data_IF_261494623750
#
_entry.id   IF_261494623750
#
_cell.length_a   1.000
_cell.length_b   1.000
_cell.length_c   1.000
_cell.angle_alpha   90.00
_cell.angle_beta   90.00
_cell.angle_gamma   90.00
#
_symmetry.space_group_name_H-M   'P 1'
#
loop_
_entity.id
_entity.type
_entity.pdbx_description
1 polymer ?
#
# COMPACT_ATOMS: atom_id res chain seq x y z
N UNK A 1 -9.05 0.02 8.25
CA UNK A 1 -7.35 -0.34 8.36
C UNK A 1 -7.20 -1.54 8.52
N UNK A 2 -6.51 -2.65 7.59
CA UNK A 2 -5.94 -3.64 7.95
C UNK A 2 -4.21 -3.39 8.02
N UNK A 3 -3.40 -4.55 8.79
CA UNK A 3 -2.00 -4.35 8.54
C UNK A 3 -1.38 -5.45 9.34
N UNK A 4 -0.42 -5.69 8.61
CA UNK A 4 0.67 -7.24 9.28
C UNK A 4 1.83 -6.31 8.96
N UNK A 5 2.92 -7.23 9.67
CA UNK A 5 4.15 -6.93 10.49
C UNK A 5 5.37 -8.21 9.50
N UNK A 6 6.12 -8.15 8.98
CA UNK A 6 7.02 -9.04 8.30
C UNK A 6 8.38 -8.60 8.28
N UNK A 7 9.37 -8.55 7.56
CA UNK A 7 10.83 -8.77 7.30
C UNK A 7 10.90 -9.20 5.81
N UNK A 8 11.89 -8.38 5.24
CA UNK A 8 12.66 -8.60 4.47
C UNK A 8 13.42 -9.60 5.19
N UNK A 9 13.71 -10.52 4.91
CA UNK A 9 14.91 -11.54 5.44
C UNK A 9 16.33 -11.30 4.49
N UNK A 10 15.50 -11.21 3.20
CA UNK A 10 16.75 -11.36 2.48
C UNK A 10 17.01 -10.50 1.43
N UNK A 11 18.54 -9.53 1.25
CA UNK A 11 18.31 -8.65 0.02
C UNK A 11 18.05 -8.96 -1.16
N UNK A 12 16.75 -8.20 -1.57
CA UNK A 12 16.52 -8.60 -2.89
C UNK A 12 15.02 -9.56 -2.89
N UNK A 13 14.75 -9.55 -1.81
CA UNK A 13 13.28 -10.59 -1.63
C UNK A 13 11.79 -9.45 -1.89
N UNK A 14 10.78 -10.64 -2.33
CA UNK A 14 10.00 -9.77 -2.06
C UNK A 14 8.65 -10.51 -1.39
N UNK A 15 8.29 -10.13 -0.35
CA UNK A 15 6.89 -10.52 0.27
C UNK A 15 6.21 -10.41 -0.48
N UNK A 16 4.85 -11.24 -0.60
CA UNK A 16 3.77 -10.82 -1.31
C UNK A 16 2.84 -11.56 -0.56
N UNK A 17 1.56 -10.40 -0.34
CA UNK A 17 -0.04 -10.77 0.26
C UNK A 17 -1.06 -10.65 -0.50
N UNK A 18 -1.66 -11.22 -0.66
CA UNK A 18 -3.07 -11.67 -0.91
C UNK A 18 -4.13 -10.92 -0.52
N UNK A 19 -4.76 -10.26 -1.25
CA UNK A 19 -5.81 -8.66 -0.53
C UNK A 19 -7.11 -9.01 -1.18
N UNK A 20 -8.25 -9.23 -0.69
CA UNK A 20 -9.46 -8.56 -1.51
C UNK A 20 -9.94 -7.49 -1.78
N UNK A 21 -9.68 -6.80 -2.60
CA UNK A 21 -10.31 -5.55 -3.55
C UNK A 21 -11.28 -5.34 -3.42
N UNK A 22 -12.57 -4.56 -3.33
CA UNK A 22 -13.80 -4.09 -3.98
C UNK A 22 -13.20 -2.65 -5.33
N UNK A 23 -13.71 -3.89 -6.30
CA UNK A 23 -13.41 -2.56 -7.55
C UNK A 23 -14.26 -1.29 -7.49
N UNK A 24 -13.49 -0.06 -7.97
CA UNK A 24 -13.95 1.02 -8.00
C UNK A 24 -13.68 1.74 -6.72
N UNK A 25 -13.22 1.04 -6.06
CA UNK A 25 -13.11 1.62 -4.23
C UNK A 25 -11.03 1.55 -4.61
N UNK A 26 -10.76 3.11 -3.85
CA UNK A 26 -9.78 3.90 -3.89
C UNK A 26 -9.18 2.87 -2.25
N UNK A 27 -7.74 2.71 -2.52
CA UNK A 27 -6.83 2.52 -1.86
C UNK A 27 -5.83 2.74 -0.87
N UNK A 28 -5.43 3.18 0.13
CA UNK A 28 -4.01 3.93 0.61
C UNK A 28 -2.95 2.43 0.70
N UNK A 29 -2.61 2.57 0.50
CA UNK A 29 -1.29 1.13 0.68
C UNK A 29 0.13 1.60 1.18
N UNK A 30 0.33 1.23 2.39
CA UNK A 30 2.25 2.35 2.84
C UNK A 30 2.87 0.69 3.22
N UNK A 31 4.01 0.33 3.11
CA UNK A 31 5.04 -0.29 4.02
C UNK A 31 5.82 0.61 4.66
N UNK A 32 5.83 0.31 6.27
CA UNK A 32 5.89 1.25 7.30
C UNK A 32 7.36 0.85 7.70
N UNK A 33 8.45 1.22 7.45
CA UNK A 33 10.02 1.34 7.83
C UNK A 33 10.69 2.10 8.90
N UNK A 34 12.03 2.05 9.02
CA UNK A 34 12.42 3.04 9.78
C UNK A 34 11.92 4.27 9.54
N UNK A 35 12.07 5.36 8.26
CA UNK A 35 11.42 6.53 8.24
C UNK A 35 10.22 6.89 9.31
N UNK A 36 9.25 5.97 9.65
CA UNK A 36 7.62 6.08 10.33
C UNK A 36 7.82 5.31 11.58
N UNK A 37 9.26 4.44 12.19
CA UNK A 37 8.97 3.70 13.41
C UNK A 37 7.65 2.64 13.34
N UNK A 38 7.71 2.15 11.95
CA UNK A 38 7.16 0.88 11.81
C UNK A 38 7.73 0.02 11.89
N UNK A 39 9.00 0.04 11.61
CA UNK A 39 10.13 -0.97 11.75
C UNK A 39 11.15 -0.67 11.53
N UNK A 40 12.52 -1.70 10.72
CA UNK A 40 13.73 -1.36 10.67
C UNK A 40 14.06 -1.40 9.40
N UNK A 41 13.00 -1.15 8.24
CA UNK A 41 13.75 -1.82 7.23
C UNK A 41 13.90 -0.21 6.54
N UNK A 42 14.93 -0.04 5.47
CA UNK A 42 15.53 1.36 5.31
C UNK A 42 14.89 2.57 4.33
N UNK A 43 14.67 1.18 3.15
CA UNK A 43 13.63 2.00 1.98
C UNK A 43 12.90 0.98 1.42
N UNK A 44 11.84 0.66 2.25
CA UNK A 44 10.57 -0.22 1.53
C UNK A 44 9.99 0.11 0.32
N UNK A 45 9.96 -0.75 -0.90
CA UNK A 45 9.12 -0.34 -2.08
C UNK A 45 7.57 -1.25 -1.62
N UNK A 46 6.78 -0.80 -2.04
CA UNK A 46 5.39 -1.67 -2.35
C UNK A 46 4.88 -1.45 -3.71
N UNK A 47 4.29 -2.56 -4.23
CA UNK A 47 3.35 -2.96 -5.43
C UNK A 47 2.26 -3.47 -5.41
N UNK A 48 1.15 -3.56 -5.95
CA UNK A 48 0.01 -4.32 -6.49
C UNK A 48 0.09 -5.03 -7.72
N UNK A 49 -0.06 -6.44 -7.92
CA UNK A 49 -0.14 -6.95 -9.08
C UNK A 49 -1.86 -7.40 -9.38
N UNK A 50 -1.78 -8.25 -10.27
CA UNK A 50 -2.69 -8.62 -10.85
C UNK A 50 -2.79 -10.38 -10.49
N UNK A 51 -3.37 -11.00 -10.45
CA UNK A 51 -3.66 -12.64 -10.64
C UNK A 51 -2.38 -13.75 -11.57
N UNK A 52 -2.55 -12.84 -12.55
CA UNK A 52 -1.49 -13.14 -13.50
C UNK A 52 0.42 -13.10 -13.35
N UNK A 53 0.39 -12.06 -11.81
CA UNK A 53 1.37 -11.22 -11.57
C UNK A 53 2.29 -10.43 -12.63
N UNK A 54 1.21 -9.47 -12.86
CA UNK A 54 1.66 -7.89 -13.59
C UNK A 54 1.54 -7.28 -12.77
N UNK A 55 2.86 -6.55 -12.71
CA UNK A 55 2.20 -5.02 -11.62
C UNK A 55 1.31 -4.33 -12.12
N UNK A 56 0.50 -3.58 -11.47
CA UNK A 56 -0.66 -2.75 -11.97
C UNK A 56 0.00 -1.47 -11.32
N UNK A 57 0.64 -1.48 -10.35
CA UNK A 57 1.25 -0.39 -9.40
C UNK A 57 2.38 0.04 -8.40
N UNK A 58 3.22 0.76 -8.38
CA UNK A 58 4.33 0.92 -7.58
C UNK A 58 4.29 2.05 -6.89
N UNK A 59 4.90 1.93 -5.61
CA UNK A 59 5.67 3.18 -4.74
C UNK A 59 7.24 2.83 -3.88
N UNK A 60 7.86 3.79 -3.62
CA UNK A 60 9.06 3.62 -3.06
C UNK A 60 9.18 4.65 -1.76
N UNK A 61 9.03 5.86 -2.37
CA UNK A 61 9.00 7.22 -1.55
C UNK A 61 7.64 7.62 -1.54
N UNK A 62 7.48 8.22 -0.26
CA UNK A 62 6.36 9.23 -0.39
C UNK A 62 7.08 10.80 0.84
N UNK A 63 6.44 11.71 0.03
CA UNK A 63 7.17 13.31 0.40
C UNK A 63 6.60 13.45 2.27
N UNK A 64 5.19 12.61 2.42
CA UNK A 64 4.76 12.42 4.05
C UNK A 64 5.26 11.60 4.91
N UNK A 65 6.08 10.48 4.01
CA UNK A 65 6.80 9.21 5.49
C UNK A 65 7.99 8.52 4.82
N UNK A 66 8.77 10.16 4.18
CA UNK A 66 10.24 9.72 4.12
C UNK A 66 10.46 8.59 2.64
N UNK A 67 11.39 7.88 3.37
CA UNK A 67 11.19 6.91 2.23
C UNK A 67 10.76 5.38 2.60
N UNK A 68 9.35 5.76 3.45
CA UNK A 68 8.27 5.05 3.73
C UNK A 68 7.11 5.31 2.18
N UNK A 69 7.06 4.26 1.53
CA UNK A 69 5.75 4.46 0.42
C UNK A 69 4.25 5.10 0.79
N UNK A 70 4.01 5.44 0.05
CA UNK A 70 2.30 5.96 0.14
C UNK A 70 1.74 5.88 -1.07
N UNK A 71 0.89 4.68 -1.45
CA UNK A 71 0.73 4.28 -3.13
C UNK A 71 -1.09 4.10 -2.79
N UNK A 72 -1.85 5.60 -3.97
CA UNK A 72 -2.96 5.44 -3.89
C UNK A 72 -3.14 4.66 -5.30
N UNK A 73 -4.02 3.34 -4.70
CA UNK A 73 -4.03 2.39 -5.66
C UNK A 73 -6.29 2.16 -6.36
N UNK A 74 -6.56 2.32 -6.95
CA UNK A 74 -8.16 2.28 -7.35
C UNK A 74 -7.98 0.50 -8.10
N UNK A 75 -8.82 -0.42 -7.42
CA UNK A 75 -9.11 -1.63 -8.44
C UNK A 75 -9.94 -1.59 -8.97
N UNK A 76 -9.93 -2.19 -10.69
CA UNK A 76 -10.75 -1.87 -11.57
C UNK A 76 -12.06 -2.85 -11.57
N UNK A 77 -12.23 -3.73 -10.62
CA UNK A 77 -12.45 -5.05 -10.48
C UNK A 77 -12.23 -5.25 -9.53
N UNK A 78 -13.68 -5.89 -8.76
CA UNK A 78 -13.41 -7.23 -7.31
C UNK A 78 -12.73 -8.08 -7.38
N UNK A 79 -12.02 -8.41 -6.58
CA UNK A 79 -11.11 -9.60 -6.99
C UNK A 79 -10.09 -9.67 -5.69
N UNK A 80 -9.28 -10.54 -5.74
CA UNK A 80 -7.52 -10.64 -5.54
C UNK A 80 -6.55 -10.42 -5.79
N UNK A 81 -6.35 -9.12 -5.65
CA UNK A 81 -4.97 -8.53 -5.98
C UNK A 81 -3.42 -9.14 -4.96
N UNK A 82 -2.55 -8.57 -4.94
CA UNK A 82 -1.52 -9.40 -4.32
C UNK A 82 -0.66 -7.87 -4.33
N UNK A 83 -0.33 -7.53 -2.98
CA UNK A 83 0.87 -6.48 -2.48
C UNK A 83 1.88 -6.81 -2.25
N UNK A 84 2.26 -6.92 -2.88
CA UNK A 84 4.16 -6.97 -2.55
C UNK A 84 5.29 -5.49 -1.73
N UNK A 85 6.04 -6.21 -0.93
CA UNK A 85 7.27 -5.77 -0.08
C UNK A 85 8.34 -5.76 -0.53
N UNK A 86 9.17 -4.61 -0.82
CA UNK A 86 10.77 -4.96 -1.22
C UNK A 86 11.40 -4.14 -0.41
N UNK A 87 12.77 -3.76 -0.50
CA UNK A 87 13.76 -3.10 -0.19
C UNK A 87 14.47 -2.47 -1.78
N UNK A 88 14.36 -0.94 -1.49
CA UNK A 88 14.91 -0.15 -2.59
C UNK A 88 16.79 -0.58 -3.04
N UNK A 89 17.00 -0.69 -1.80
CA UNK A 89 19.04 -0.67 -1.68
C UNK A 89 19.00 -2.10 -1.39
N UNK A 90 18.40 -3.15 -1.39
CA UNK A 90 19.01 -4.36 -0.67
C UNK A 90 19.47 -4.58 0.10
N UNK A 91 18.86 -4.19 1.52
CA UNK A 91 18.66 -3.83 2.63
C UNK A 91 17.68 -5.30 3.40
N UNK A 92 17.63 -5.16 5.22
CA UNK A 92 16.92 -6.27 5.46
C UNK A 92 16.05 -5.58 6.56
N UNK A 93 15.01 -5.48 7.28
CA UNK A 93 14.46 -5.01 8.51
C UNK A 93 13.38 -6.07 8.35
N UNK A 94 12.72 -5.18 9.33
CA UNK A 94 11.00 -5.46 9.62
C UNK A 94 10.27 -4.34 8.99
N UNK A 95 9.22 -4.31 8.50
CA UNK A 95 8.45 -3.43 8.12
C UNK A 95 7.03 -3.58 8.77
N UNK A 96 5.94 -2.86 8.64
CA UNK A 96 4.40 -2.83 9.23
C UNK A 96 3.77 -2.42 7.12
N UNK A 97 3.53 -3.65 6.68
CA UNK A 97 2.19 -3.46 5.87
C UNK A 97 1.11 -2.88 6.33
N UNK A 98 0.30 -1.64 5.79
CA UNK A 98 -0.67 -1.12 6.07
C UNK A 98 -1.58 -1.05 4.99
N UNK A 99 -2.57 -1.16 4.96
CA UNK A 99 -3.95 -0.50 4.24
C UNK A 99 -5.12 -0.10 4.27
N UNK A 100 -5.53 0.63 3.73
CA UNK A 100 -6.87 1.23 3.49
C UNK A 100 -7.54 1.82 2.79
N UNK A 101 -9.21 1.32 2.98
CA UNK A 101 -10.16 1.75 1.84
C UNK A 101 -9.75 3.47 2.25
N UNK A 102 -9.34 4.18 1.14
CA UNK A 102 -9.79 6.07 1.34
C UNK A 102 -11.12 6.44 0.80
N UNK A 103 -11.83 6.62 2.26
CA UNK A 103 -12.99 7.11 1.71
C UNK A 103 -13.31 8.45 1.00
N UNK A 104 -14.29 8.42 -0.08
CA UNK A 104 -14.41 10.05 -0.59
C UNK A 104 -14.99 11.24 0.55
N UNK A 105 -14.30 11.49 0.47
CA UNK A 105 -15.57 13.19 1.48
C UNK A 105 -16.65 13.39 1.31
N UNK A 106 -17.27 13.29 2.43
CA UNK A 106 -18.77 13.07 2.83
C UNK A 106 -19.14 13.79 1.45
N UNK A 107 -20.31 13.31 0.53
CA UNK A 107 -20.81 14.06 -0.33
C UNK A 107 -21.84 14.94 0.34
N UNK A 108 -21.35 16.28 0.09
CA UNK A 108 -21.98 17.69 1.18
C UNK A 108 -23.92 17.74 0.18
N UNK A 109 -24.40 16.80 0.83
CA UNK A 109 -25.93 17.05 -0.15
C UNK A 109 -26.08 18.74 -0.30
N UNK A 110 -25.85 19.00 -1.08
CA UNK A 110 -26.93 20.07 -1.77
C UNK A 110 -27.89 20.49 -2.13
N UNK A 111 -28.27 19.18 -1.93
CA UNK A 111 -30.30 19.13 -2.65
C UNK A 111 -31.09 19.69 -1.64
N UNK A 112 -30.71 20.06 -0.35
CA UNK A 112 -31.47 20.39 0.38
C UNK A 112 -31.93 22.19 0.34
N UNK A 113 -31.08 22.46 -0.24
CA UNK A 113 -31.09 24.07 -0.48
C UNK A 113 -32.00 25.07 -1.41
N UNK A 114 -33.32 24.21 -1.46
CA UNK A 114 -34.62 24.97 -2.40
C UNK A 114 -35.65 25.27 -1.14
N UNK A 115 -35.45 26.35 -0.41
CA UNK A 115 -36.84 27.03 0.35
C UNK A 115 -37.29 28.37 -0.99
#
# INVERSE_FOLDING_TARGET
>A
MASFVDAISTPGELDIFPVEFIGQVDYTISALGSSTAGGTLADPIVGVFDSAGNLLAYQDDSWALGSDPMLQFTAPVSGIYYIGVADAIGSTGTYTLVYDQTLPPPVVDTSTFLF
#
